data_IF_730890245467
#
_entry.id   IF_730890245467
#
_cell.length_a   1.000
_cell.length_b   1.000
_cell.length_c   1.000
_cell.angle_alpha   90.00
_cell.angle_beta   90.00
_cell.angle_gamma   90.00
#
_symmetry.space_group_name_H-M   'P 1'
#
loop_
_entity.id
_entity.type
_entity.pdbx_description
1 polymer ?
#
# COMPACT_ATOMS: atom_id res chain seq x y z
N UNK A 1 -17.05 -20.97 5.34
CA UNK A 1 -15.89 -20.20 4.73
C UNK A 1 -15.18 -19.09 5.25
N UNK A 2 -14.04 -18.97 6.08
CA UNK A 2 -13.63 -17.98 6.89
C UNK A 2 -12.61 -17.27 6.49
N UNK A 3 -12.57 -15.85 6.95
CA UNK A 3 -11.48 -15.05 6.79
C UNK A 3 -10.79 -14.92 8.26
N UNK A 4 -9.35 -15.32 8.37
CA UNK A 4 -8.76 -15.01 9.76
C UNK A 4 -8.40 -13.73 10.15
N UNK A 5 -8.61 -12.64 10.56
CA UNK A 5 -8.11 -11.32 10.43
C UNK A 5 -7.17 -11.47 11.62
N UNK A 6 -5.66 -10.60 11.90
CA UNK A 6 -4.82 -11.30 12.89
C UNK A 6 -4.40 -9.87 13.32
N UNK A 7 -4.20 -9.49 14.51
CA UNK A 7 -4.39 -7.85 15.31
C UNK A 7 -5.78 -7.09 14.77
N UNK A 8 -6.03 -6.83 15.95
CA UNK A 8 -7.36 -5.99 16.40
C UNK A 8 -7.41 -4.68 16.51
N UNK A 9 -5.86 -4.51 16.32
CA UNK A 9 -5.64 -2.68 16.24
C UNK A 9 -6.71 -1.86 15.18
N UNK A 10 -6.08 -0.28 15.21
CA UNK A 10 -7.26 0.57 13.96
C UNK A 10 -6.96 -0.27 12.59
N UNK A 11 -5.79 -0.58 11.99
CA UNK A 11 -6.75 -1.35 11.04
C UNK A 11 -6.94 -2.71 10.65
N UNK A 12 -6.71 -3.50 11.51
CA UNK A 12 -7.63 -4.99 11.31
C UNK A 12 -8.76 -4.32 12.05
N UNK A 13 -9.09 -3.98 12.82
CA UNK A 13 -10.75 -3.40 12.62
C UNK A 13 -11.42 -2.32 11.46
N UNK A 14 -10.92 -2.29 10.59
CA UNK A 14 -11.29 -1.50 9.34
C UNK A 14 -10.98 -2.20 8.48
N UNK A 15 -10.18 -3.52 8.27
CA UNK A 15 -10.28 -4.53 7.71
C UNK A 15 -11.58 -5.13 8.00
N UNK A 16 -11.55 -5.62 9.24
CA UNK A 16 -13.17 -6.53 9.32
C UNK A 16 -14.29 -5.90 8.99
N UNK A 17 -14.86 -4.23 9.38
CA UNK A 17 -15.57 -3.87 9.46
C UNK A 17 -15.63 -4.13 7.41
N UNK A 18 -15.04 -3.69 6.29
CA UNK A 18 -14.95 -3.73 5.18
C UNK A 18 -15.07 -5.40 4.68
N UNK A 19 -14.70 -6.37 5.25
CA UNK A 19 -15.05 -7.65 5.20
C UNK A 19 -16.31 -8.45 5.80
N UNK A 20 -16.88 -7.85 6.93
CA UNK A 20 -18.37 -8.20 7.19
C UNK A 20 -19.42 -7.22 6.52
N UNK A 21 -18.83 -6.55 5.55
CA UNK A 21 -19.87 -6.09 5.04
C UNK A 21 -19.90 -6.77 3.08
N UNK A 22 -18.63 -7.39 3.09
CA UNK A 22 -18.34 -8.49 1.49
C UNK A 22 -19.04 -9.69 1.95
N UNK A 23 -18.47 -10.10 2.89
CA UNK A 23 -18.99 -11.63 3.31
C UNK A 23 -20.32 -11.49 4.33
N UNK A 24 -21.01 -13.01 4.35
CA UNK A 24 -22.06 -13.54 4.86
C UNK A 24 -21.27 -13.42 6.77
N UNK A 25 -22.32 -13.50 7.22
CA UNK A 25 -22.51 -13.14 8.94
C UNK A 25 -21.56 -14.40 9.44
N UNK A 26 -20.34 -13.71 10.40
CA UNK A 26 -20.21 -15.48 10.79
C UNK A 26 -18.41 -15.51 9.95
N UNK A 27 -18.55 -15.29 8.75
CA UNK A 27 -17.80 -15.75 7.53
C UNK A 27 -16.12 -14.85 8.21
N UNK A 28 -16.11 -14.17 9.27
CA UNK A 28 -14.71 -13.34 9.77
C UNK A 28 -14.94 -14.04 11.19
N UNK A 29 -13.38 -13.98 11.20
CA UNK A 29 -12.47 -14.28 12.96
C UNK A 29 -11.53 -13.21 13.18
N UNK A 30 -11.57 -13.04 14.38
CA UNK A 30 -9.86 -12.50 15.15
C UNK A 30 -9.05 -13.13 15.64
N UNK A 31 -8.09 -13.12 15.39
CA UNK A 31 -6.82 -13.69 16.18
C UNK A 31 -6.26 -12.40 17.01
N UNK A 32 -6.15 -12.00 18.04
CA UNK A 32 -6.07 -11.12 18.92
C UNK A 32 -5.47 -11.37 20.82
N UNK A 33 -4.62 -11.12 21.07
CA UNK A 33 -3.93 -11.42 22.12
C UNK A 33 -4.36 -11.10 23.38
N UNK A 34 -5.19 -9.80 23.24
CA UNK A 34 -5.81 -8.87 24.43
C UNK A 34 -7.22 -9.44 24.31
N UNK A 35 -7.10 -9.85 25.53
CA UNK A 35 -8.14 -10.28 26.52
C UNK A 35 -9.45 -9.34 27.01
N UNK A 36 -9.25 -8.23 26.88
CA UNK A 36 -10.26 -7.34 26.76
C UNK A 36 -10.91 -7.38 25.27
N UNK A 37 -10.17 -6.86 24.28
CA UNK A 37 -10.74 -7.14 22.82
C UNK A 37 -11.04 -7.91 22.40
N UNK A 38 -10.81 -9.29 22.85
CA UNK A 38 -11.59 -10.44 22.49
C UNK A 38 -12.88 -10.43 23.18
N UNK A 39 -13.20 -9.98 24.76
CA UNK A 39 -14.57 -10.03 24.93
C UNK A 39 -15.24 -9.04 24.14
N UNK A 40 -14.72 -7.91 24.05
CA UNK A 40 -15.66 -6.84 23.32
C UNK A 40 -16.14 -7.32 22.34
N UNK A 41 -15.53 -8.01 20.77
CA UNK A 41 -15.71 -8.91 19.70
C UNK A 41 -16.71 -9.91 20.01
N UNK A 42 -16.39 -10.72 21.11
CA UNK A 42 -16.98 -11.90 21.44
C UNK A 42 -18.22 -11.66 21.75
N UNK A 43 -18.59 -10.58 22.21
CA UNK A 43 -20.37 -10.18 22.80
C UNK A 43 -20.99 -9.49 20.98
N UNK A 44 -20.10 -8.65 20.29
CA UNK A 44 -20.49 -8.56 18.94
C UNK A 44 -20.84 -9.78 18.39
N UNK A 45 -20.33 -10.91 18.55
CA UNK A 45 -20.81 -12.16 17.69
C UNK A 45 -19.65 -12.53 17.38
N UNK A 46 -18.31 -11.82 17.36
CA UNK A 46 -17.34 -12.63 16.23
C UNK A 46 -16.37 -13.96 16.89
N UNK A 47 -16.09 -14.95 16.50
CA UNK A 47 -15.60 -15.75 16.62
C UNK A 47 -13.96 -15.00 17.03
N UNK A 48 -13.36 -15.44 18.27
CA UNK A 48 -12.39 -14.62 18.62
C UNK A 48 -11.20 -15.99 19.21
N UNK A 49 -9.76 -15.52 18.93
CA UNK A 49 -8.54 -16.70 19.44
C UNK A 49 -7.59 -15.91 19.98
N UNK A 50 -6.85 -16.42 20.70
CA UNK A 50 -6.27 -16.03 21.57
C UNK A 50 -4.70 -15.99 21.20
N UNK A 51 -4.58 -16.84 20.13
CA UNK A 51 -3.06 -16.66 19.41
C UNK A 51 -3.29 -17.19 17.97
N UNK A 52 -2.19 -17.02 17.13
CA UNK A 52 -2.19 -17.69 15.80
C UNK A 52 -2.13 -19.29 15.95
N UNK A 53 -1.54 -19.97 16.92
CA UNK A 53 -1.69 -21.59 17.07
C UNK A 53 -3.18 -21.43 17.62
N UNK A 54 -3.56 -21.34 18.02
CA UNK A 54 -5.14 -21.25 18.67
C UNK A 54 -5.86 -21.68 17.72
N UNK A 55 -6.27 -20.70 16.82
CA UNK A 55 -6.13 -20.16 15.41
C UNK A 55 -6.32 -21.22 14.29
N UNK A 56 -4.90 -21.88 14.28
CA UNK A 56 -4.26 -22.83 13.43
C UNK A 56 -4.56 -23.80 13.73
N UNK A 57 -5.11 -24.45 14.53
CA UNK A 57 -5.71 -25.76 14.95
C UNK A 57 -6.68 -26.56 13.68
N UNK A 58 -6.86 -25.87 13.09
CA UNK A 58 -7.58 -26.00 12.16
C UNK A 58 -7.23 -25.49 10.82
N UNK A 59 -6.42 -25.74 10.01
CA UNK A 59 -6.15 -24.40 9.12
C UNK A 59 -6.63 -24.44 8.08
N UNK A 60 -7.33 -26.01 7.47
CA UNK A 60 -8.39 -25.98 6.53
C UNK A 60 -9.40 -24.99 6.77
N UNK A 61 -9.70 -24.44 7.84
CA UNK A 61 -11.12 -23.68 7.81
C UNK A 61 -10.50 -22.50 7.20
N UNK A 62 -9.55 -21.97 7.25
CA UNK A 62 -9.29 -20.85 6.92
C UNK A 62 -9.30 -20.70 4.88
N UNK A 63 -9.79 -19.82 4.57
CA UNK A 63 -9.58 -19.57 2.77
C UNK A 63 -8.11 -18.17 2.61
N UNK A 64 -8.32 -17.50 3.48
CA UNK A 64 -7.22 -16.62 3.85
C UNK A 64 -7.17 -15.92 5.03
N UNK A 65 -6.10 -15.60 5.38
CA UNK A 65 -5.47 -14.42 6.30
C UNK A 65 -5.53 -12.82 5.83
N UNK A 66 -5.76 -11.83 7.15
CA UNK A 66 -5.23 -10.44 7.02
C UNK A 66 -4.42 -10.59 7.90
N UNK A 67 -3.13 -9.82 7.86
CA UNK A 67 -2.04 -9.87 8.69
C UNK A 67 -1.93 -8.26 9.07
N UNK A 68 -2.54 -7.92 10.01
CA UNK A 68 -2.34 -5.94 10.30
C UNK A 68 -2.31 -5.97 11.69
N UNK A 69 -1.33 -6.98 11.73
CA UNK A 69 -0.56 -6.59 13.23
C UNK A 69 0.43 -5.55 13.36
N UNK A 70 1.37 -5.05 14.00
CA UNK A 70 2.92 -4.02 13.91
C UNK A 70 3.60 -5.09 13.19
N UNK A 71 4.50 -4.35 12.08
CA UNK A 71 5.34 -4.81 11.28
C UNK A 71 6.35 -5.80 11.64
N UNK A 72 6.91 -5.79 13.40
CA UNK A 72 7.83 -6.60 13.56
C UNK A 72 7.24 -8.15 13.88
N UNK A 73 5.86 -8.62 13.60
CA UNK A 73 5.56 -9.56 14.02
C UNK A 73 4.82 -10.01 12.60
N UNK A 74 5.01 -9.44 11.49
CA UNK A 74 4.52 -10.05 9.87
C UNK A 74 5.52 -11.28 9.70
N UNK A 75 6.64 -10.75 9.34
CA UNK A 75 7.58 -12.10 9.32
C UNK A 75 6.76 -13.54 9.76
N UNK A 76 7.37 -13.50 11.20
CA UNK A 76 6.75 -14.90 11.67
C UNK A 76 5.12 -15.38 11.59
N UNK A 77 4.45 -14.18 11.48
CA UNK A 77 3.20 -14.79 11.07
C UNK A 77 2.73 -14.84 9.86
N UNK A 78 3.49 -14.51 8.71
CA UNK A 78 3.33 -14.51 6.92
C UNK A 78 3.80 -15.36 6.77
N UNK A 79 5.36 -16.51 7.34
CA UNK A 79 5.71 -17.31 7.41
C UNK A 79 4.72 -18.70 7.51
N UNK A 80 4.35 -18.72 8.84
CA UNK A 80 3.94 -19.45 9.30
C UNK A 80 2.28 -19.85 8.47
N UNK A 81 1.83 -18.94 8.02
CA UNK A 81 0.57 -18.93 7.00
C UNK A 81 1.14 -19.59 5.42
N UNK A 82 2.11 -19.11 4.96
CA UNK A 82 2.74 -19.51 3.70
C UNK A 82 3.35 -21.11 4.09
N UNK A 83 3.66 -21.32 4.56
CA UNK A 83 3.75 -22.92 4.97
C UNK A 83 2.79 -23.83 5.53
N UNK A 84 2.09 -23.53 5.39
CA UNK A 84 0.87 -24.10 5.71
C UNK A 84 -0.38 -23.88 4.36
N UNK A 85 -0.02 -23.13 3.26
CA UNK A 85 -0.81 -22.61 1.99
C UNK A 85 -1.79 -21.64 2.01
N UNK A 86 -1.84 -21.17 3.14
CA UNK A 86 -2.74 -20.45 3.56
C UNK A 86 -2.72 -19.34 2.87
N UNK A 87 -3.89 -18.49 2.01
CA UNK A 87 -3.49 -17.33 1.18
C UNK A 87 -3.47 -15.93 2.25
N UNK A 88 -2.50 -14.87 2.31
CA UNK A 88 -2.75 -13.90 2.93
C UNK A 88 -2.50 -12.90 2.45
N UNK A 89 -3.35 -11.47 3.07
CA UNK A 89 -3.16 -10.48 3.01
C UNK A 89 -1.99 -9.58 3.71
N UNK A 90 -1.35 -8.72 3.81
CA UNK A 90 0.06 -8.35 4.78
C UNK A 90 -0.24 -6.91 4.11
N UNK A 91 -0.66 -6.33 5.83
CA UNK A 91 -0.06 -4.67 5.85
C UNK A 91 1.23 -4.40 5.67
N UNK A 92 0.75 -3.19 4.93
CA UNK A 92 2.75 -2.77 4.88
C UNK A 92 3.51 -1.90 6.41
N UNK A 93 4.76 -1.79 5.95
CA UNK A 93 5.28 -2.60 5.31
C UNK A 93 5.39 -4.03 5.11
N UNK A 94 6.15 -4.90 4.09
CA UNK A 94 6.38 -6.13 4.51
C UNK A 94 7.04 -7.11 5.54
N UNK A 95 8.14 -6.03 5.71
CA UNK A 95 9.73 -6.36 7.21
C UNK A 95 9.99 -5.48 7.63
N UNK A 96 10.35 -4.20 6.62
CA UNK A 96 11.33 -3.46 6.65
C UNK A 96 13.12 -4.41 6.71
N UNK A 97 12.85 -5.37 6.74
CA UNK A 97 13.86 -5.68 6.38
C UNK A 97 14.30 -7.09 5.28
N UNK A 98 14.52 -6.59 4.01
CA UNK A 98 15.20 -7.03 2.96
C UNK A 98 15.27 -9.00 2.90
N UNK A 99 15.97 -8.92 3.61
CA UNK A 99 16.83 -10.59 3.91
C UNK A 99 15.41 -11.59 4.55
N UNK A 100 14.44 -10.92 5.26
CA UNK A 100 13.41 -11.23 5.77
C UNK A 100 12.24 -11.16 4.73
N UNK A 101 11.85 -10.48 3.81
CA UNK A 101 11.25 -10.02 2.76
C UNK A 101 11.34 -11.20 2.21
N UNK A 102 12.67 -11.20 1.28
CA UNK A 102 13.52 -12.36 0.37
C UNK A 102 12.70 -13.68 0.85
N UNK A 103 12.79 -14.09 2.01
CA UNK A 103 12.54 -15.11 2.51
C UNK A 103 11.32 -15.80 2.76
N UNK A 104 9.99 -14.49 2.78
CA UNK A 104 8.89 -14.66 2.39
C UNK A 104 8.34 -15.22 1.21
N UNK A 105 9.16 -14.41 0.38
CA UNK A 105 8.92 -14.29 -1.54
C UNK A 105 9.56 -15.87 -1.71
N UNK A 106 10.18 -16.24 -1.47
CA UNK A 106 10.77 -17.77 -1.37
C UNK A 106 9.92 -18.85 -1.15
N UNK A 107 9.41 -18.58 0.08
CA UNK A 107 8.39 -19.48 0.76
C UNK A 107 6.97 -19.34 0.25
N UNK A 108 6.81 -18.14 -0.41
CA UNK A 108 5.22 -17.81 -1.94
C UNK A 108 5.61 -18.99 -2.52
N UNK A 109 6.90 -18.80 -3.08
CA UNK A 109 7.39 -19.26 -4.69
C UNK A 109 7.30 -20.91 -4.12
N UNK A 110 7.80 -21.15 -2.93
CA UNK A 110 7.59 -22.84 -2.38
C UNK A 110 6.23 -23.62 -2.42
N UNK A 111 5.62 -22.53 -1.84
CA UNK A 111 3.94 -23.08 -1.46
C UNK A 111 3.01 -22.79 -2.36
N UNK A 112 3.19 -21.94 -3.26
CA UNK A 112 2.36 -21.29 -3.65
C UNK A 112 0.80 -20.59 -3.69
N UNK A 113 1.50 -20.35 -2.07
CA UNK A 113 0.29 -19.57 -1.86
C UNK A 113 0.04 -18.12 -2.17
N UNK A 114 -1.13 -17.85 -2.43
CA UNK A 114 -1.66 -16.08 -3.09
C UNK A 114 -1.15 -15.47 -1.54
N UNK A 115 -0.04 -13.86 -2.19
CA UNK A 115 0.39 -12.79 -1.18
C UNK A 115 -0.62 -11.90 -1.48
N UNK A 116 -0.75 -10.84 -0.77
CA UNK A 116 -1.30 -9.51 -1.57
C UNK A 116 -1.08 -8.23 -0.60
N UNK A 117 -0.08 -7.17 -0.68
CA UNK A 117 0.57 -6.51 0.32
C UNK A 117 -1.13 -5.39 0.18
N UNK A 118 -1.13 -4.98 1.27
CA UNK A 118 -1.55 -3.78 1.93
C UNK A 118 -1.26 -2.13 1.23
N UNK A 119 -0.87 -2.37 0.06
CA UNK A 119 -0.69 -1.08 -0.76
C UNK A 119 -1.59 0.11 -1.41
N UNK A 120 -2.68 0.12 -0.08
CA UNK A 120 -3.52 0.97 -0.53
C UNK A 120 -3.66 1.80 -1.64
N UNK A 121 -2.73 2.70 -1.56
CA UNK A 121 -2.79 3.89 -2.76
C UNK A 121 -2.40 3.64 -4.19
N UNK A 122 -1.97 2.13 -4.30
CA UNK A 122 -2.71 1.54 -5.67
C UNK A 122 -3.81 2.16 -6.46
N UNK A 123 -5.22 1.85 -5.54
CA UNK A 123 -6.54 1.86 -5.85
C UNK A 123 -7.13 3.27 -5.41
N UNK A 124 -6.46 4.37 -5.23
CA UNK A 124 -6.96 5.66 -4.94
C UNK A 124 -6.85 6.23 -7.15
N UNK A 125 -8.12 6.39 -7.28
CA UNK A 125 -8.59 6.33 -8.45
C UNK A 125 -7.92 7.61 -9.57
N UNK A 126 -7.62 8.94 -9.20
CA UNK A 126 -6.80 9.79 -9.63
C UNK A 126 -5.42 9.05 -10.14
N UNK A 127 -5.10 8.17 -9.00
CA UNK A 127 -3.62 7.26 -9.65
C UNK A 127 -3.97 6.20 -10.31
N UNK A 128 -5.06 5.65 -10.37
CA UNK A 128 -5.27 4.08 -11.48
C UNK A 128 -5.39 5.32 -12.38
N UNK A 129 -6.06 6.03 -12.57
CA UNK A 129 -6.52 6.78 -14.13
C UNK A 129 -4.55 6.81 -14.61
N UNK A 130 -3.89 8.00 -13.49
CA UNK A 130 -2.78 7.79 -13.97
C UNK A 130 -1.57 7.19 -14.33
N UNK A 131 -1.99 5.80 -14.05
CA UNK A 131 -1.17 4.49 -14.04
C UNK A 131 -1.80 3.96 -15.77
N UNK A 132 -2.91 3.86 -16.00
CA UNK A 132 -3.66 3.79 -16.98
C UNK A 132 -3.25 4.62 -18.07
N UNK A 133 -2.87 6.22 -18.37
CA UNK A 133 -2.79 6.96 -19.45
C UNK A 133 -1.31 6.17 -19.40
N UNK A 134 -0.27 6.40 -17.87
CA UNK A 134 1.34 5.72 -18.49
C UNK A 134 1.27 4.40 -19.48
N UNK A 135 0.78 3.44 -18.91
CA UNK A 135 0.89 2.02 -19.20
C UNK A 135 0.34 1.92 -20.78
N UNK A 136 -1.41 2.14 -21.07
CA UNK A 136 -1.13 2.73 -22.80
C UNK A 136 -0.86 3.69 -23.77
N UNK A 137 0.45 4.20 -22.90
CA UNK A 137 1.29 5.16 -23.80
C UNK A 137 0.24 6.53 -24.45
N UNK A 138 -0.94 6.92 -23.70
CA UNK A 138 -1.82 7.75 -24.05
C UNK A 138 -1.12 9.55 -24.42
N UNK A 139 -0.11 9.31 -23.74
CA UNK A 139 0.50 10.72 -23.98
C UNK A 139 1.85 11.07 -24.44
N UNK A 140 2.22 10.02 -24.87
CA UNK A 140 3.78 9.26 -24.84
C UNK A 140 4.37 8.58 -24.04
N UNK A 141 5.98 8.67 -23.71
CA UNK A 141 6.67 8.24 -22.95
C UNK A 141 6.51 8.99 -21.49
N UNK A 142 6.38 8.88 -20.03
CA UNK A 142 6.62 9.70 -19.24
C UNK A 142 8.60 10.45 -19.27
N UNK A 143 8.43 11.25 -19.51
CA UNK A 143 9.84 12.41 -19.16
C UNK A 143 10.29 12.14 -17.82
N UNK A 144 9.53 12.82 -17.04
CA UNK A 144 10.27 12.86 -15.80
C UNK A 144 8.87 13.77 -15.05
N UNK A 145 8.89 13.44 -13.69
CA UNK A 145 7.87 13.53 -12.53
C UNK A 145 8.35 14.37 -11.31
N UNK A 146 7.68 15.15 -10.50
CA UNK A 146 7.46 14.62 -8.87
C UNK A 146 6.16 14.78 -8.72
N UNK A 147 6.59 14.03 -7.66
CA UNK A 147 5.57 13.49 -6.37
C UNK A 147 5.42 14.00 -4.71
N UNK A 148 4.78 14.43 -4.15
CA UNK A 148 4.88 14.30 -2.57
C UNK A 148 3.65 13.66 -2.02
N UNK A 149 3.92 13.64 -0.88
CA UNK A 149 3.34 12.55 0.32
C UNK A 149 3.30 13.90 1.94
N UNK A 150 2.18 14.52 1.89
CA UNK A 150 2.48 15.03 3.14
C UNK A 150 1.29 15.42 3.75
N UNK A 151 1.60 15.72 4.89
CA UNK A 151 0.65 15.57 6.67
C UNK A 151 1.14 15.67 7.55
N UNK A 152 0.45 16.01 8.47
CA UNK A 152 0.92 16.28 10.26
C UNK A 152 0.50 14.98 10.71
N UNK A 153 1.27 14.17 10.86
CA UNK A 153 1.50 13.15 11.74
C UNK A 153 2.31 12.92 13.08
N UNK A 154 3.29 14.12 13.02
CA UNK A 154 4.32 14.42 13.69
C UNK A 154 4.24 15.84 14.14
N UNK A 155 3.76 16.65 15.25
CA UNK A 155 3.51 17.84 14.68
C UNK A 155 4.24 18.45 16.61
N UNK A 156 4.67 17.42 17.26
CA UNK A 156 5.28 17.98 18.49
C UNK A 156 6.19 17.65 18.93
N UNK A 157 7.52 18.21 19.41
CA UNK A 157 8.54 17.22 20.04
C UNK A 157 8.79 15.44 20.18
N UNK A 158 9.65 15.18 19.96
CA UNK A 158 9.55 13.35 20.54
C UNK A 158 9.20 13.66 22.08
N UNK A 159 8.24 12.72 22.12
CA UNK A 159 7.85 12.27 23.70
C UNK A 159 8.28 10.80 23.89
N UNK A 160 8.93 9.93 23.28
CA UNK A 160 8.76 8.66 23.60
C UNK A 160 8.35 7.83 22.26
N UNK A 161 7.71 8.27 21.80
CA UNK A 161 6.88 7.73 20.33
C UNK A 161 7.60 6.73 19.60
N UNK A 162 7.47 4.87 19.66
CA UNK A 162 8.38 4.67 18.47
C UNK A 162 7.92 5.01 17.07
N UNK A 163 7.12 5.88 16.93
CA UNK A 163 7.15 6.82 15.42
C UNK A 163 7.93 7.38 14.89
N UNK A 164 8.67 7.91 16.05
CA UNK A 164 9.49 9.36 15.95
C UNK A 164 11.19 8.02 16.25
N UNK A 165 11.28 7.29 16.36
CA UNK A 165 12.35 6.24 16.49
C UNK A 165 12.96 5.22 15.32
N UNK A 166 13.27 5.68 14.15
CA UNK A 166 14.03 5.12 13.15
C UNK A 166 14.12 3.13 13.26
N UNK A 167 15.05 2.87 14.81
CA UNK A 167 14.93 1.70 14.66
C UNK A 167 13.84 0.43 15.34
N UNK A 168 12.86 1.65 16.05
CA UNK A 168 11.63 0.88 15.82
C UNK A 168 10.89 0.84 15.34
N UNK A 169 11.03 1.15 13.66
CA UNK A 169 10.19 1.15 12.27
C UNK A 169 9.96 2.33 12.43
N UNK A 170 9.99 2.96 12.78
CA UNK A 170 9.24 4.96 12.63
C UNK A 170 9.86 5.74 11.87
N UNK A 171 9.67 6.76 11.73
CA UNK A 171 10.43 7.53 10.66
C UNK A 171 9.47 7.68 9.38
N UNK A 172 9.80 8.56 8.52
CA UNK A 172 8.64 9.83 7.73
C UNK A 172 9.14 8.44 6.43
N UNK A 173 10.31 8.35 6.22
CA UNK A 173 10.63 6.90 5.55
C UNK A 173 9.35 5.82 5.75
N UNK A 174 9.84 5.26 6.64
CA UNK A 174 9.28 3.96 6.89
C UNK A 174 7.77 3.43 7.16
N UNK A 175 7.11 4.93 7.23
CA UNK A 175 5.84 5.13 7.39
C UNK A 175 5.06 5.72 6.40
N UNK A 176 5.56 6.41 5.69
CA UNK A 176 4.88 7.49 4.32
C UNK A 176 5.74 6.57 2.63
N UNK A 177 7.05 5.94 3.15
CA UNK A 177 7.79 5.71 2.07
C UNK A 177 7.17 4.36 1.29
N UNK A 178 6.66 3.26 2.04
CA UNK A 178 5.99 2.31 0.99
C UNK A 178 5.16 2.74 0.24
N UNK A 179 4.05 3.60 0.96
CA UNK A 179 2.89 4.33 -0.20
C UNK A 179 3.58 4.66 -1.21
N UNK A 180 4.54 5.90 -0.85
CA UNK A 180 4.81 6.59 -2.22
C UNK A 180 5.35 6.03 -2.66
N UNK A 181 6.47 5.50 -2.58
CA UNK A 181 7.23 4.12 -3.63
C UNK A 181 6.94 3.27 -4.55
N UNK A 182 6.14 2.68 -3.67
CA UNK A 182 5.43 1.39 -4.37
C UNK A 182 4.19 2.14 -5.49
N UNK A 183 3.81 3.31 -4.87
CA UNK A 183 2.98 3.80 -6.00
C UNK A 183 3.16 4.41 -7.44
N UNK A 184 4.72 4.95 -7.13
CA UNK A 184 5.88 5.36 -7.95
C UNK A 184 5.96 4.54 -9.22
N UNK A 185 6.43 3.33 -9.07
CA UNK A 185 7.15 2.36 -9.02
C UNK A 185 5.90 1.38 -9.70
N UNK A 186 4.76 1.31 -9.59
CA UNK A 186 3.72 1.11 -10.08
C UNK A 186 2.96 1.49 -11.19
N UNK A 187 3.42 2.69 -11.44
CA UNK A 187 2.87 3.70 -12.55
C UNK A 187 3.84 3.60 -13.70
N UNK A 188 5.92 3.94 -13.12
CA UNK A 188 6.62 4.35 -13.89
C UNK A 188 7.25 3.26 -14.18
N UNK A 189 7.01 1.68 -13.33
CA UNK A 189 8.50 0.49 -13.46
C UNK A 189 9.20 0.94 -12.07
N UNK A 190 10.31 -0.13 -12.62
CA UNK A 190 11.30 -0.17 -11.54
C UNK A 190 12.74 1.05 -11.32
N UNK A 191 12.73 1.45 -10.38
CA UNK A 191 14.03 2.20 -9.95
C UNK A 191 15.28 1.20 -10.48
N UNK A 192 16.17 2.37 -11.47
CA UNK A 192 17.20 1.85 -12.04
C UNK A 192 18.21 2.03 -11.04
N UNK A 193 18.68 3.69 -10.63
CA UNK A 193 19.15 4.32 -9.74
C UNK A 193 18.76 5.30 -9.44
N UNK A 194 19.33 5.47 -7.99
CA UNK A 194 19.20 6.02 -6.68
C UNK A 194 19.98 7.15 -6.98
N UNK A 195 19.79 8.38 -7.48
CA UNK A 195 20.84 9.77 -7.98
C UNK A 195 21.25 10.88 -6.58
N UNK A 196 20.24 10.90 -5.17
CA UNK A 196 20.03 11.69 -4.14
C UNK A 196 19.43 11.22 -3.06
N UNK A 197 19.58 11.17 -1.89
CA UNK A 197 18.73 11.06 -0.85
C UNK A 197 19.06 12.15 0.53
N UNK A 198 18.13 13.38 0.80
CA UNK A 198 18.30 14.00 1.88
C UNK A 198 17.23 14.18 3.09
N UNK A 199 17.49 13.77 4.10
CA UNK A 199 16.63 13.46 5.40
C UNK A 199 16.28 15.01 6.00
N UNK A 200 15.55 15.28 6.77
CA UNK A 200 15.19 16.33 7.48
C UNK A 200 14.15 15.72 9.12
N UNK A 201 15.28 16.43 10.28
CA UNK A 201 14.65 16.67 11.16
C UNK A 201 13.88 17.88 11.47
N UNK A 202 12.60 17.92 11.98
CA UNK A 202 12.10 18.88 12.53
C UNK A 202 11.26 18.56 13.86
N UNK A 203 11.31 17.58 14.31
CA UNK A 203 10.19 17.16 15.77
C UNK A 203 11.05 16.02 16.40
N UNK A 204 11.61 14.84 15.58
CA UNK A 204 12.28 13.63 15.92
C UNK A 204 14.01 13.86 15.42
N UNK A 205 14.24 13.26 16.79
CA UNK A 205 15.52 13.25 17.21
C UNK A 205 16.46 11.91 16.62
N UNK A 206 15.30 10.73 16.60
CA UNK A 206 16.00 9.31 16.58
C UNK A 206 15.43 8.94 15.08
N UNK A 207 14.51 9.67 14.54
CA UNK A 207 14.19 9.68 13.05
C UNK A 207 13.70 10.65 12.12
N UNK A 208 13.60 10.24 10.60
CA UNK A 208 13.42 11.16 10.01
C UNK A 208 12.03 11.39 9.96
N UNK A 209 11.91 12.80 9.73
CA UNK A 209 10.46 13.77 9.52
C UNK A 209 10.04 14.24 8.53
N UNK A 210 11.19 14.25 7.46
CA UNK A 210 11.04 14.66 6.09
C UNK A 210 11.87 13.77 5.30
N UNK A 211 12.04 13.44 3.72
CA UNK A 211 12.69 13.02 3.03
C UNK A 211 13.23 13.14 1.87
N UNK A 212 13.54 13.68 1.12
CA UNK A 212 13.76 14.16 0.16
C UNK A 212 15.03 13.02 -1.05
N UNK A 213 14.11 12.50 -2.63
CA UNK A 213 14.52 11.52 -3.37
C UNK A 213 14.85 12.03 -4.35
N UNK A 214 15.85 12.01 -5.59
CA UNK A 214 15.88 11.59 -7.06
C UNK A 214 16.18 10.56 -7.58
N UNK A 215 15.68 10.05 -8.48
CA UNK A 215 15.99 8.86 -9.34
C UNK A 215 15.72 8.76 -10.67
N UNK A 216 16.34 7.59 -11.24
CA UNK A 216 15.78 7.11 -12.70
C UNK A 216 15.64 5.68 -12.98
N UNK A 217 13.91 5.73 -13.60
CA UNK A 217 13.50 4.67 -13.50
C UNK A 217 14.23 3.53 -14.45
N UNK A 218 14.15 2.59 -14.48
CA UNK A 218 14.62 1.11 -15.96
C UNK A 218 14.22 2.08 -17.08
N UNK A 219 13.40 2.88 -17.57
CA UNK A 219 12.85 2.93 -18.78
C UNK A 219 12.82 4.57 -18.92
N UNK A 220 14.04 5.11 -18.09
CA UNK A 220 14.51 6.72 -17.85
C UNK A 220 13.76 7.74 -17.60
N UNK A 221 12.78 7.24 -17.00
CA UNK A 221 11.91 8.77 -16.53
C UNK A 221 12.98 8.90 -15.22
N UNK A 222 13.01 10.14 -15.11
CA UNK A 222 13.77 10.80 -13.77
C UNK A 222 12.38 11.25 -13.15
N UNK A 223 12.82 11.61 -11.75
CA UNK A 223 11.89 11.96 -10.57
C UNK A 223 12.34 12.31 -9.40
N UNK A 224 11.81 13.28 -8.50
CA UNK A 224 12.57 14.53 -7.20
C UNK A 224 11.09 13.92 -6.97
N UNK A 225 11.46 12.98 -5.29
CA UNK A 225 10.49 12.88 -4.74
C UNK A 225 10.13 13.51 -2.90
N UNK A 226 9.29 14.05 -2.41
CA UNK A 226 9.29 15.02 -1.28
C UNK A 226 8.32 13.98 -0.66
N UNK A 227 8.41 13.62 0.47
CA UNK A 227 7.73 13.53 1.56
C UNK A 227 7.92 14.29 3.21
N UNK A 228 6.79 14.55 3.58
CA UNK A 228 6.98 15.31 4.94
C UNK A 228 5.49 14.88 5.61
N UNK A 229 6.13 14.89 6.75
CA UNK A 229 4.74 14.29 8.05
C UNK A 229 4.12 15.69 8.97
N UNK A 230 5.24 16.55 8.92
CA UNK A 230 5.24 17.42 9.67
C UNK A 230 4.24 18.61 9.01
N UNK A 231 3.73 18.51 8.17
CA UNK A 231 2.96 19.64 7.38
C UNK A 231 1.66 19.92 8.45
N UNK A 232 1.87 21.02 8.98
CA UNK A 232 0.49 21.14 9.92
C UNK A 232 -0.38 22.13 8.96
N UNK A 233 -0.27 22.00 7.87
CA UNK A 233 -1.18 23.22 6.85
C UNK A 233 -2.28 22.18 6.05
N UNK A 234 -2.34 20.82 6.17
CA UNK A 234 -2.49 19.59 6.07
C UNK A 234 -3.60 19.08 6.96
N UNK A 235 -4.70 18.32 6.67
CA UNK A 235 -5.53 18.21 8.12
C UNK A 235 -5.58 16.67 7.79
N UNK A 236 -5.33 16.26 6.82
CA UNK A 236 -5.24 14.68 6.20
C UNK A 236 -3.38 14.42 5.67
N UNK A 237 -3.33 13.29 5.24
CA UNK A 237 -2.05 13.15 4.05
C UNK A 237 -2.91 13.30 3.10
N UNK A 238 -1.72 13.79 2.01
CA UNK A 238 -2.22 14.31 0.68
C UNK A 238 -1.03 13.91 -0.24
N UNK A 239 -1.51 13.08 -1.46
CA UNK A 239 -0.30 13.21 -2.00
C UNK A 239 -0.65 13.61 -3.28
N UNK A 240 0.34 14.13 -4.55
CA UNK A 240 -0.24 14.62 -5.55
C UNK A 240 1.85 14.39 -6.44
N UNK A 241 1.02 14.49 -7.64
CA UNK A 241 1.67 14.44 -9.01
C UNK A 241 2.08 14.84 -9.86
N UNK A 242 3.24 15.60 -10.48
CA UNK A 242 3.06 16.47 -11.78
C UNK A 242 3.90 15.53 -12.75
N UNK A 243 3.66 15.11 -13.20
CA UNK A 243 3.68 14.20 -14.41
C UNK A 243 3.80 14.96 -16.22
N UNK A 244 5.10 15.22 -16.52
CA UNK A 244 5.59 15.64 -18.21
C UNK A 244 5.83 14.34 -18.87
N UNK A 245 5.07 14.14 -20.04
CA UNK A 245 5.07 13.15 -21.07
C UNK A 245 5.62 13.82 -21.90
N UNK A 246 6.01 12.75 -23.15
CA UNK A 246 5.69 13.50 -24.45
C UNK A 246 5.14 14.74 -25.13
N UNK A 247 3.50 14.46 -24.97
CA UNK A 247 2.78 15.04 -25.79
C UNK A 247 1.77 15.46 -24.43
N UNK A 248 2.31 15.85 -23.60
CA UNK A 248 1.12 16.32 -22.40
C UNK A 248 1.76 16.54 -21.09
N UNK A 249 0.77 16.94 -20.06
CA UNK A 249 0.91 17.18 -18.87
C UNK A 249 0.00 16.37 -18.14
N UNK A 250 0.60 15.69 -16.86
CA UNK A 250 -0.59 14.93 -15.95
C UNK A 250 -0.75 15.72 -14.53
N UNK A 251 -1.62 16.59 -13.89
CA UNK A 251 -1.52 16.87 -12.71
C UNK A 251 -2.45 15.74 -12.15
N UNK A 252 -2.14 15.11 -11.11
CA UNK A 252 -3.14 13.81 -9.97
C UNK A 252 -2.78 13.98 -8.22
N UNK A 253 -4.14 14.87 -7.86
CA UNK A 253 -3.86 14.56 -6.60
C UNK A 253 -4.88 12.95 -5.71
N UNK A 254 -5.18 13.04 -4.57
CA UNK A 254 -6.30 11.99 -3.92
C UNK A 254 -7.82 12.35 -4.62
N UNK A 255 -8.02 13.52 -4.96
CA UNK A 255 -9.36 13.64 -5.10
C UNK A 255 -9.38 13.81 -6.39
N UNK A 256 -8.82 14.39 -7.75
CA UNK A 256 -8.59 14.82 -9.03
C UNK A 256 -7.51 14.66 -9.67
N UNK A 257 -8.16 14.23 -11.01
CA UNK A 257 -6.68 14.60 -11.97
C UNK A 257 -7.44 15.43 -12.89
N UNK A 258 -5.42 16.06 -13.73
CA UNK A 258 -6.01 16.91 -15.08
C UNK A 258 -5.05 16.63 -15.93
N UNK A 259 -5.32 16.54 -17.14
CA UNK A 259 -4.57 16.69 -18.37
C UNK A 259 -4.24 17.58 -18.84
N UNK A 260 -3.40 18.17 -19.38
CA UNK A 260 -3.20 19.16 -20.29
C UNK A 260 -1.97 18.90 -21.30
N UNK A 261 -2.68 19.16 -22.89
CA UNK A 261 -1.87 18.17 -24.33
C UNK A 261 -0.92 20.06 -24.43
N UNK A 262 0.02 19.27 -25.04
CA UNK A 262 0.66 19.75 -25.60
C UNK A 262 0.10 20.40 -26.88
N UNK A 263 0.11 21.70 -27.57
CA UNK A 263 0.10 22.62 -28.56
C UNK A 263 0.48 21.68 -29.78
N UNK A 264 -0.49 21.40 -30.67
CA UNK A 264 -0.58 20.50 -31.91
C UNK A 264 -0.32 18.79 -31.41
N UNK A 265 -0.33 18.64 -29.84
CA UNK A 265 -0.44 16.98 -29.90
C UNK A 265 -1.31 16.29 -30.70
N UNK A 266 -1.50 15.21 -31.36
CA UNK A 266 -2.24 14.69 -31.94
C UNK A 266 -2.10 13.12 -30.48
N UNK A 267 -3.62 13.09 -30.40
CA UNK A 267 -4.14 11.87 -29.12
C UNK A 267 -4.71 10.96 -30.34
N UNK A 268 -4.46 9.47 -30.11
CA UNK A 268 -5.70 8.48 -30.81
C UNK A 268 -7.43 8.90 -30.33
N UNK A 269 -8.01 9.13 -31.22
CA UNK A 269 -9.24 9.01 -31.18
C UNK A 269 -10.09 8.67 -30.03
N UNK A 270 -9.47 6.94 -29.76
CA UNK A 270 -9.92 5.98 -28.55
C UNK A 270 -9.39 6.67 -27.56
N UNK A 271 -8.00 7.19 -27.18
CA UNK A 271 -7.44 7.47 -26.26
C UNK A 271 -8.24 8.59 -25.72
N UNK A 272 -8.22 10.09 -26.71
CA UNK A 272 -9.28 10.71 -25.99
C UNK A 272 -10.37 10.61 -25.60
N UNK A 273 -11.15 9.68 -25.85
CA UNK A 273 -12.32 9.73 -25.01
C UNK A 273 -12.42 8.58 -23.59
N UNK A 274 -11.10 7.73 -23.57
CA UNK A 274 -11.20 7.72 -22.29
C UNK A 274 -10.10 8.84 -21.60
N UNK A 275 -9.26 9.65 -22.16
CA UNK A 275 -8.91 10.94 -21.17
C UNK A 275 -10.23 11.34 -20.92
N UNK A 276 -11.30 12.19 -21.49
CA UNK A 276 -12.12 12.70 -21.55
C UNK A 276 -13.43 12.03 -20.49
N UNK A 277 -13.18 11.25 -20.25
CA UNK A 277 -14.34 9.85 -19.61
C UNK A 277 -13.47 10.06 -17.69
N UNK A 278 -15.22 10.29 -16.95
CA UNK A 278 -15.06 10.82 -15.74
C UNK A 278 -13.59 10.36 -14.75
N UNK A 279 -13.93 10.66 -14.04
CA UNK A 279 -12.28 10.69 -13.26
C UNK A 279 -12.24 9.20 -12.54
N UNK A 280 -13.39 8.57 -12.42
CA UNK A 280 -14.06 7.75 -11.16
C UNK A 280 -13.89 6.32 -12.50
N UNK A 281 -12.83 5.40 -12.41
CA UNK A 281 -12.55 4.14 -13.66
C UNK A 281 -13.66 3.19 -12.91
N UNK A 282 -13.68 3.68 -11.64
CA UNK A 282 -14.33 2.00 -10.81
C UNK A 282 -15.63 2.89 -9.91
N UNK A 283 -16.76 2.66 -10.09
CA UNK A 283 -18.05 2.98 -9.11
C UNK A 283 -17.62 2.05 -7.60
N UNK A 284 -17.48 3.32 -6.24
CA UNK A 284 -17.84 2.51 -4.83
C UNK A 284 -18.81 1.83 -4.81
N UNK A 285 -18.95 0.74 -4.47
CA UNK A 285 -20.10 0.34 -3.80
C UNK A 285 -20.48 1.02 -2.77
N UNK A 286 -19.52 0.92 -1.42
CA UNK A 286 -19.57 1.56 -0.16
C UNK A 286 -18.45 2.41 0.22
N UNK A 287 -18.45 3.73 0.58
CA UNK A 287 -17.45 4.28 1.51
C UNK A 287 -17.17 3.73 2.99
N UNK A 288 -16.35 3.10 3.43
CA UNK A 288 -15.28 3.00 4.45
C UNK A 288 -14.09 3.23 4.74
N UNK A 289 -13.43 4.12 4.86
CA UNK A 289 -12.03 4.87 5.61
C UNK A 289 -11.71 4.85 4.11
N UNK A 290 -12.16 4.94 2.93
CA UNK A 290 -11.66 5.28 1.71
C UNK A 290 -12.14 4.24 0.79
N UNK A 291 -12.65 4.51 -0.75
CA UNK A 291 -12.86 3.62 -1.87
C UNK A 291 -11.92 2.55 -1.70
N UNK A 292 -10.39 3.36 -1.51
CA UNK A 292 -9.25 2.41 -1.47
C UNK A 292 -9.38 0.58 -1.11
N UNK A 293 -9.20 1.42 0.33
CA UNK A 293 -9.60 -0.07 1.23
C UNK A 293 -10.89 -1.00 0.90
N UNK A 294 -11.77 -0.68 0.30
CA UNK A 294 -12.92 -1.57 -0.15
C UNK A 294 -12.35 -2.55 -1.07
N UNK A 295 -11.86 -1.75 -2.39
CA UNK A 295 -11.43 -2.05 -3.90
C UNK A 295 -10.37 -3.07 -3.28
N UNK A 296 -9.10 -3.01 -2.61
CA UNK A 296 -8.06 -3.76 -2.28
C UNK A 296 -8.37 -5.43 -1.79
N UNK A 297 -9.39 -5.04 -0.59
CA UNK A 297 -9.78 -6.45 -0.03
C UNK A 297 -10.59 -6.85 -0.76
N UNK A 298 -11.46 -6.23 -1.68
CA UNK A 298 -12.29 -6.98 -2.59
C UNK A 298 -11.82 -7.80 -3.72
N UNK A 299 -10.59 -7.62 -4.24
CA UNK A 299 -10.14 -8.25 -5.39
C UNK A 299 -9.04 -9.23 -4.68
N UNK A 300 -8.51 -9.04 -3.03
CA UNK A 300 -7.90 -10.50 -2.50
C UNK A 300 -9.21 -11.58 -2.18
N UNK A 301 -10.38 -11.07 -1.98
CA UNK A 301 -11.52 -12.10 -1.34
C UNK A 301 -11.24 -12.91 -3.18
N UNK A 302 -11.63 -11.91 -3.85
CA UNK A 302 -12.40 -12.67 -5.48
C UNK A 302 -11.20 -13.41 -5.50
N UNK A 303 -9.95 -13.41 -5.71
CA UNK A 303 -8.67 -14.15 -5.55
C UNK A 303 -8.74 -15.47 -4.99
N UNK A 304 -8.81 -15.76 -3.40
CA UNK A 304 -9.11 -16.35 -2.49
C UNK A 304 -10.44 -17.47 -2.64
N UNK A 305 -11.34 -16.90 -3.00
CA UNK A 305 -12.78 -17.49 -3.05
C UNK A 305 -13.41 -17.59 -4.56
N UNK A 306 -12.10 -17.69 -5.59
CA UNK A 306 -12.13 -17.75 -6.86
C UNK A 306 -13.75 -17.34 -7.65
N UNK A 307 -14.41 -16.19 -7.34
CA UNK A 307 -15.58 -15.90 -7.48
C UNK A 307 -15.65 -14.06 -7.76
N UNK A 308 -16.29 -13.22 -8.43
CA UNK A 308 -16.53 -11.90 -7.98
C UNK A 308 -17.59 -11.92 -7.19
N UNK A 309 -17.40 -10.88 -6.05
CA UNK A 309 -18.37 -10.50 -5.25
C UNK A 309 -18.94 -9.66 -5.76
N UNK A 310 -18.87 -8.50 -5.70
CA UNK A 310 -19.74 -6.88 -5.80
C UNK A 310 -19.55 -6.69 -7.64
N UNK A 311 -18.21 -6.91 -8.11
CA UNK A 311 -17.54 -6.57 -9.29
C UNK A 311 -16.93 -7.33 -9.92
N UNK A 312 -17.13 -7.72 -11.08
CA UNK A 312 -16.35 -8.42 -12.33
C UNK A 312 -15.63 -8.13 -12.84
N UNK A 313 -14.94 -6.52 -13.28
CA UNK A 313 -14.60 -5.53 -14.13
C UNK A 313 -12.98 -5.00 -13.12
N UNK A 314 -12.98 -5.41 -12.38
CA UNK A 314 -11.45 -4.96 -11.45
C UNK A 314 -10.47 -5.27 -11.83
N UNK A 315 -9.70 -5.07 -12.06
CA UNK A 315 -8.19 -5.71 -12.84
C UNK A 315 -7.13 -6.14 -11.13
N UNK A 316 -7.53 -7.67 -11.18
CA UNK A 316 -6.87 -8.14 -10.30
C UNK A 316 -4.93 -7.66 -10.32
N UNK A 317 -4.32 -7.28 -11.88
CA UNK A 317 -3.17 -7.23 -11.66
C UNK A 317 -2.73 -4.96 -10.97
N UNK A 318 -4.08 -4.71 -10.33
CA UNK A 318 -3.97 -3.83 -9.31
C UNK A 318 -3.11 -4.26 -8.28
N UNK A 319 -3.79 -5.60 -7.72
CA UNK A 319 -3.09 -5.71 -6.16
C UNK A 319 -1.39 -5.95 -5.84
N UNK A 320 -1.59 -5.16 -4.90
CA UNK A 320 0.42 -5.43 -4.83
C UNK A 320 0.90 -6.73 -4.74
N UNK A 321 1.34 -7.42 -5.05
CA UNK A 321 2.48 -8.76 -4.83
C UNK A 321 3.46 -8.77 -3.74
N UNK A 322 3.70 -9.56 -2.98
CA UNK A 322 4.64 -9.75 -2.37
C UNK A 322 6.21 -9.49 -2.60
N UNK A 323 6.42 -9.74 -3.88
CA UNK A 323 7.71 -8.82 -4.78
C UNK A 323 7.56 -7.57 -4.35
N UNK A 324 6.55 -6.74 -4.72
CA UNK A 324 6.21 -5.46 -4.68
C UNK A 324 6.93 -4.70 -3.28
N UNK A 325 6.34 -5.58 -2.30
CA UNK A 325 6.75 -5.60 -0.65
C UNK A 325 8.13 -5.57 -1.01
N UNK A 326 8.75 -7.06 -0.84
CA UNK A 326 10.21 -6.55 -1.20
C UNK A 326 10.83 -5.59 -1.93
N UNK A 327 10.86 -5.12 -2.98
CA UNK A 327 11.11 -4.14 -3.79
C UNK A 327 10.83 -2.84 -2.88
N UNK A 328 9.68 -2.72 -2.04
CA UNK A 328 9.96 -1.58 -1.30
C UNK A 328 11.04 -1.47 -0.25
N UNK A 329 11.17 -2.56 0.59
CA UNK A 329 11.71 -2.64 1.59
C UNK A 329 13.19 -2.74 1.10
N UNK A 330 13.41 -3.21 0.06
CA UNK A 330 15.06 -3.01 -0.50
C UNK A 330 14.72 -1.67 -0.95
N UNK A 331 14.21 -0.66 -1.10
CA UNK A 331 14.19 0.64 -1.79
C UNK A 331 14.52 1.50 -0.41
N UNK A 332 13.83 1.23 0.88
CA UNK A 332 13.90 1.55 1.81
C UNK A 332 15.15 1.41 2.45
N UNK A 333 15.71 0.70 2.38
CA UNK A 333 17.06 0.32 2.98
C UNK A 333 17.95 1.09 2.02
N UNK A 334 17.99 0.98 1.09
CA UNK A 334 19.13 1.36 -0.10
C UNK A 334 18.82 2.79 0.23
N UNK A 335 17.81 3.49 0.17
CA UNK A 335 17.71 5.10 0.37
C UNK A 335 17.83 5.35 1.31
N UNK A 336 17.67 4.92 2.62
CA UNK A 336 18.33 4.91 4.13
C UNK A 336 20.33 5.10 3.88
N UNK A 337 20.76 3.84 3.58
CA UNK A 337 22.20 3.70 3.36
C UNK A 337 22.48 5.16 2.69
N UNK A 338 21.97 5.51 1.60
CA UNK A 338 22.07 6.96 0.24
C UNK A 338 22.25 7.96 1.33
N UNK A 339 21.10 8.34 2.29
CA UNK A 339 20.73 9.34 2.89
C UNK A 339 21.97 9.88 3.89
N UNK A 340 22.42 8.26 4.64
CA UNK A 340 23.28 8.47 5.76
C UNK A 340 24.99 9.06 5.25
N UNK A 341 24.96 8.99 3.89
CA UNK A 341 26.37 9.41 3.12
C UNK A 341 26.61 10.89 2.83
N UNK A 342 25.11 11.36 2.82
CA UNK A 342 25.09 12.52 2.26
C UNK A 342 24.91 13.64 3.14
#
# INVERSE_FOLDING_TARGET
>A
MSILIIGGGKMGLSHMAILNRLLDKGAVALCEPSWLSRYVFGKLGLTTFKSLDAALQDPKRWRGAVVATPTASHFPIAQTLLQLGIPCFIEKPLTLNPALSQTLADLQQQHGALVQMGLVTRFIQPFVRLRQITRLGMLGAPLRYRARMMGNVVTQPDNGSWRTDFQRGGGCLNEYGPHLLDLCRSIFGDVRQLDSAKFGQVFSTRGDDSFEIAWTHAAGTQATLWLDWCDTSRRKSAMDFEVEFEHGQVRANNAELQVQLHPGALVDPAHQAVLDAPALPYPVNFYLRGEEFSLQLEIFLQQVLGRPLLRADIDPGMAASIQDGLAVDSLIKDIAVLGKQA
#
